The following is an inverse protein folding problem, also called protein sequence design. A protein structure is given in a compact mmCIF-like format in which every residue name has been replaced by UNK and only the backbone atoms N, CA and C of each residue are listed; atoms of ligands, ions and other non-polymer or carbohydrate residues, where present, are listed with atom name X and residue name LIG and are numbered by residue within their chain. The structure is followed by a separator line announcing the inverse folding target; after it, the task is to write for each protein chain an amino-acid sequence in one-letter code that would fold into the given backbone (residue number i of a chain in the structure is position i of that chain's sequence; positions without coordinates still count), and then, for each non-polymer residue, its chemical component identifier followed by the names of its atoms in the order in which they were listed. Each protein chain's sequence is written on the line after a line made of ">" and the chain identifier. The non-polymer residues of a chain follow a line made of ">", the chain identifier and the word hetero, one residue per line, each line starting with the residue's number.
data_IF_052630153258
#
_entry.id   IF_052630153258
#
_cell.length_a   1.000
_cell.length_b   1.000
_cell.length_c   1.000
_cell.angle_alpha   90.00
_cell.angle_beta   90.00
_cell.angle_gamma   90.00
#
_symmetry.space_group_name_H-M   'P 1'
#
loop_
_entity.id
_entity.type
_entity.pdbx_description
1 polymer ?
#
# COMPACT_ATOMS: atom_id res chain seq x y z
N UNK A 1 -2.98 22.99 24.18
CA UNK A 1 -2.32 22.68 23.23
C UNK A 1 -2.77 20.97 22.37
N UNK A 2 -3.73 21.10 21.87
CA UNK A 2 -4.36 19.70 21.04
C UNK A 2 -2.55 19.01 20.28
N UNK A 3 -2.85 17.82 20.71
CA UNK A 3 -1.35 17.26 19.85
C UNK A 3 -2.20 16.67 18.26
N UNK A 4 -1.71 17.58 17.75
CA UNK A 4 -2.14 17.07 16.54
C UNK A 4 -1.37 16.09 16.24
N UNK A 5 -1.29 14.63 15.94
CA UNK A 5 -0.13 13.77 15.73
C UNK A 5 -0.48 14.09 14.09
N UNK A 6 0.68 14.38 13.48
CA UNK A 6 0.84 14.21 11.55
C UNK A 6 1.03 12.70 11.34
N UNK A 7 0.41 12.16 9.85
CA UNK A 7 0.73 10.78 9.86
C UNK A 7 1.15 10.71 8.05
N UNK A 8 2.10 9.73 7.64
CA UNK A 8 2.25 9.71 6.47
C UNK A 8 1.98 9.03 5.87
N UNK A 9 1.52 8.47 4.88
CA UNK A 9 0.59 7.62 3.78
C UNK A 9 1.35 7.78 2.63
N UNK A 10 1.88 6.23 2.35
CA UNK A 10 2.92 5.57 1.40
C UNK A 10 2.21 4.82 0.44
N UNK A 11 1.39 5.24 -0.45
CA UNK A 11 0.07 4.23 -1.64
C UNK A 11 1.10 3.85 -2.74
N UNK A 12 0.32 2.69 -3.10
CA UNK A 12 0.87 1.97 -4.36
C UNK A 12 -0.19 1.48 -4.80
N UNK A 13 -0.01 0.76 -5.72
CA UNK A 13 -1.00 -0.05 -6.51
C UNK A 13 -0.52 -1.51 -6.94
N UNK A 14 -1.16 -2.35 -7.37
CA UNK A 14 -0.60 -3.97 -7.78
C UNK A 14 -1.69 -3.99 -8.82
N UNK A 15 -1.75 -4.30 -10.26
CA UNK A 15 -3.14 -4.87 -11.17
C UNK A 15 -3.90 -4.06 -11.52
N UNK A 16 -4.08 -2.80 -11.41
CA UNK A 16 -4.60 -2.09 -11.49
C UNK A 16 -5.06 -1.32 -12.38
N UNK A 17 -4.71 -2.01 -14.14
CA UNK A 17 -5.25 -1.53 -15.19
C UNK A 17 -6.20 -2.50 -15.61
N UNK A 18 -7.01 -1.61 -16.50
CA UNK A 18 -8.75 -3.11 -16.77
C UNK A 18 -8.20 -3.90 -17.52
N UNK A 19 -7.22 -3.56 -18.32
CA UNK A 19 -6.85 -5.24 -19.05
C UNK A 19 -5.65 -5.63 -18.87
N UNK A 20 -5.02 -5.72 -18.11
CA UNK A 20 -3.81 -6.80 -17.49
C UNK A 20 -3.84 -8.25 -17.49
N UNK A 21 -5.14 -8.49 -17.55
CA UNK A 21 -5.34 -10.16 -17.31
C UNK A 21 -5.39 -10.23 -15.70
N UNK A 22 -5.51 -10.02 -15.04
CA UNK A 22 -6.35 -9.54 -13.26
C UNK A 22 -7.21 -9.97 -13.01
N UNK A 23 -7.78 -10.27 -12.41
CA UNK A 23 -9.20 -10.27 -11.35
C UNK A 23 -9.34 -9.16 -10.48
N UNK A 24 -8.43 -9.24 -9.20
CA UNK A 24 -8.04 -8.51 -8.37
C UNK A 24 -6.81 -7.20 -8.61
N UNK A 25 -7.57 -6.00 -8.61
CA UNK A 25 -6.84 -5.01 -8.00
C UNK A 25 -6.82 -4.67 -6.64
N UNK A 26 -5.19 -4.58 -6.19
CA UNK A 26 -4.70 -3.99 -4.87
C UNK A 26 -4.52 -2.86 -4.47
N UNK A 27 -5.06 -1.71 -3.95
CA UNK A 27 -4.52 -0.31 -3.65
C UNK A 27 -4.45 -0.56 -2.32
N UNK A 28 -2.65 -0.24 -1.65
CA UNK A 28 -2.38 -0.26 -0.49
C UNK A 28 -1.74 1.19 0.08
N UNK A 29 -1.75 1.20 1.39
CA UNK A 29 -0.74 2.43 2.02
C UNK A 29 0.25 1.59 2.76
N UNK A 30 1.21 2.42 3.15
CA UNK A 30 2.10 2.05 4.48
C UNK A 30 1.75 3.55 5.42
N UNK A 31 1.33 3.65 6.64
CA UNK A 31 1.20 4.48 7.48
C UNK A 31 1.97 4.86 8.29
N UNK A 32 2.72 5.68 8.94
CA UNK A 32 4.63 6.31 9.79
C UNK A 32 3.55 7.52 10.41
N UNK A 33 4.18 7.89 11.68
CA UNK A 33 3.91 8.82 12.32
C UNK A 33 5.07 9.54 11.31
N UNK A 34 4.81 10.94 11.69
CA UNK A 34 5.48 11.90 11.13
C UNK A 34 6.84 12.02 11.59
N UNK A 35 6.87 12.51 12.86
CA UNK A 35 7.83 12.04 13.54
C UNK A 35 9.36 11.01 13.54
N UNK A 36 8.32 10.18 13.28
CA UNK A 36 9.24 8.52 12.82
C UNK A 36 10.08 8.28 11.97
N UNK A 37 9.37 8.90 10.46
CA UNK A 37 10.23 8.78 9.30
C UNK A 37 11.68 8.67 8.87
N UNK A 38 12.30 9.65 10.02
CA UNK A 38 13.76 9.91 9.94
C UNK A 38 14.53 8.49 10.43
N UNK A 39 13.40 8.05 11.45
CA UNK A 39 14.62 7.00 12.28
C UNK A 39 14.06 5.58 11.59
N UNK A 40 12.76 5.42 10.98
CA UNK A 40 12.52 4.26 10.03
C UNK A 40 13.35 4.60 8.63
N UNK A 41 13.93 5.65 7.99
CA UNK A 41 14.90 5.22 7.22
C UNK A 41 16.18 5.06 7.46
N UNK A 42 16.47 5.39 8.18
CA UNK A 42 17.92 5.22 8.99
C UNK A 42 17.89 3.83 8.97
N UNK A 43 16.79 2.91 10.12
CA UNK A 43 16.89 1.65 10.28
C UNK A 43 16.57 0.84 8.86
N UNK A 44 15.97 1.23 8.33
CA UNK A 44 15.85 0.56 6.72
C UNK A 44 17.24 0.05 6.20
N UNK A 45 17.95 1.66 6.45
CA UNK A 45 19.42 1.65 5.56
C UNK A 45 20.72 1.11 5.94
N UNK A 46 20.09 0.91 7.50
CA UNK A 46 21.39 -0.50 8.23
C UNK A 46 20.85 -1.41 7.35
N UNK A 47 19.79 -1.93 8.02
CA UNK A 47 19.25 -3.25 7.49
C UNK A 47 19.84 -3.60 6.03
N UNK A 48 19.62 -2.43 5.23
CA UNK A 48 20.43 -2.37 3.67
C UNK A 48 21.87 -2.65 3.67
N UNK A 49 22.74 -2.14 4.54
CA UNK A 49 24.03 -2.51 4.71
C UNK A 49 24.38 -3.56 4.77
N UNK A 50 23.54 -4.21 6.12
CA UNK A 50 23.55 -5.61 6.36
C UNK A 50 23.72 -6.95 5.53
N UNK A 51 22.84 -6.44 4.67
CA UNK A 51 22.63 -7.38 3.46
C UNK A 51 23.25 -7.05 2.03
N UNK A 52 24.12 -6.03 2.01
CA UNK A 52 24.44 -5.30 1.18
C UNK A 52 23.77 -4.90 -0.12
N UNK A 53 22.63 -4.98 -0.02
CA UNK A 53 21.57 -4.15 -0.65
C UNK A 53 21.54 -3.04 -0.90
N UNK A 54 21.80 -2.70 -2.33
CA UNK A 54 21.54 -0.89 -2.76
C UNK A 54 20.72 -1.01 -4.03
N UNK A 55 19.86 -2.39 -4.41
CA UNK A 55 18.69 -2.48 -5.09
C UNK A 55 17.27 -1.89 -4.35
N UNK A 56 16.32 -1.56 -5.36
CA UNK A 56 15.42 -1.00 -4.93
C UNK A 56 14.55 -2.22 -4.75
N UNK A 57 13.45 -1.73 -3.77
CA UNK A 57 12.49 -3.55 -3.32
C UNK A 57 11.73 -3.34 -3.85
N UNK A 58 11.49 -4.23 -4.58
CA UNK A 58 10.11 -4.55 -5.70
C UNK A 58 9.91 -5.96 -5.69
N UNK A 59 8.43 -6.54 -5.11
CA UNK A 59 8.00 -7.37 -5.16
C UNK A 59 8.56 -8.05 -6.57
N UNK A 60 8.47 -7.60 -7.80
CA UNK A 60 9.29 -8.52 -9.06
C UNK A 60 10.54 -8.73 -8.97
N UNK A 61 11.58 -7.82 -7.91
CA UNK A 61 12.40 -8.68 -7.60
C UNK A 61 12.89 -9.81 -6.70
N UNK A 62 12.05 -10.38 -5.54
CA UNK A 62 12.36 -11.04 -4.51
C UNK A 62 12.49 -12.44 -5.41
N UNK A 63 13.20 -13.23 -5.47
CA UNK A 63 14.07 -14.67 -5.72
C UNK A 63 14.96 -14.77 -4.21
N UNK A 64 15.28 -16.01 -5.01
CA UNK A 64 16.44 -17.00 -3.91
C UNK A 64 17.37 -16.27 -3.03
N UNK A 65 18.59 -15.19 -3.60
CA UNK A 65 19.49 -14.69 -2.98
C UNK A 65 19.19 -13.62 -2.44
N UNK A 66 18.26 -12.80 -2.48
CA UNK A 66 17.69 -11.58 -1.78
C UNK A 66 16.39 -11.70 -0.69
N UNK A 67 15.87 -13.15 -0.87
CA UNK A 67 14.89 -13.57 0.31
C UNK A 67 15.18 -13.26 1.35
N UNK A 68 16.31 -13.52 1.97
CA UNK A 68 16.68 -13.39 3.57
C UNK A 68 16.36 -11.81 3.86
N UNK A 69 16.82 -11.04 3.09
CA UNK A 69 16.78 -9.61 2.79
C UNK A 69 15.30 -8.88 3.50
N UNK A 70 14.09 -9.44 2.55
CA UNK A 70 13.15 -9.31 2.29
C UNK A 70 12.20 -9.91 2.95
N UNK A 71 12.75 -10.83 3.90
CA UNK A 71 12.33 -11.90 5.02
C UNK A 71 12.41 -10.70 6.36
N UNK A 72 13.76 -10.01 6.25
CA UNK A 72 14.26 -9.32 7.22
C UNK A 72 13.32 -7.81 7.34
N UNK A 73 13.09 -7.36 6.01
CA UNK A 73 12.17 -6.33 5.90
C UNK A 73 10.36 -6.55 6.37
N UNK A 74 10.29 -7.45 6.10
CA UNK A 74 8.80 -8.19 6.74
C UNK A 74 8.60 -8.04 7.99
N UNK A 75 9.81 -8.80 8.99
CA UNK A 75 10.41 -8.59 10.45
C UNK A 75 10.06 -7.17 10.76
N UNK A 76 10.99 -6.55 9.82
CA UNK A 76 11.34 -4.80 10.69
C UNK A 76 10.08 -4.21 10.44
N UNK A 77 8.74 -4.41 9.82
CA UNK A 77 7.78 -4.19 9.56
C UNK A 77 7.11 -4.89 10.63
N UNK A 78 6.84 -6.01 11.18
CA UNK A 78 5.81 -6.27 11.98
C UNK A 78 6.21 -6.47 13.05
N UNK A 79 7.84 -6.07 13.85
CA UNK A 79 8.24 -5.84 15.27
C UNK A 79 8.00 -4.25 15.53
N UNK A 80 7.15 -3.28 14.50
CA UNK A 80 6.87 -1.98 14.92
C UNK A 80 5.89 -1.95 15.40
N UNK A 81 5.00 -0.94 16.06
CA UNK A 81 3.90 -0.99 16.45
C UNK A 81 3.07 0.63 15.72
N UNK A 82 4.16 1.56 15.32
CA UNK A 82 4.65 2.83 14.97
C UNK A 82 3.79 2.66 13.29
N UNK A 83 4.33 1.96 12.81
CA UNK A 83 4.49 1.77 11.29
C UNK A 83 2.95 0.71 10.80
N UNK A 84 1.86 0.89 9.87
CA UNK A 84 0.79 -0.31 9.84
C UNK A 84 0.89 -0.09 8.42
N UNK A 85 0.21 -1.46 7.73
CA UNK A 85 -0.57 -1.33 6.44
C UNK A 85 -2.04 -1.66 6.61
N UNK A 86 -2.19 -1.22 5.21
CA UNK A 86 -4.00 -1.14 4.50
C UNK A 86 -3.79 -1.50 3.61
N UNK A 87 -4.80 -2.09 2.95
CA UNK A 87 -4.97 -2.42 1.81
C UNK A 87 -6.36 -2.78 1.45
N UNK A 88 -6.97 -2.49 0.17
CA UNK A 88 -8.37 -2.84 -0.29
C UNK A 88 -8.00 -4.19 -1.56
N UNK A 89 -9.00 -4.78 -1.48
CA UNK A 89 -8.93 -5.76 -2.62
C UNK A 89 -10.37 -5.35 -3.56
N UNK A 90 -9.68 -5.20 -4.44
CA UNK A 90 -11.08 -4.62 -5.86
C UNK A 90 -11.04 -6.04 -6.51
N UNK A 91 -12.04 -6.45 -6.63
CA UNK A 91 -12.70 -7.51 -7.98
C UNK A 91 -12.92 -6.34 -9.09
N UNK A 92 -12.41 -6.44 -10.07
CA UNK A 92 -12.74 -5.90 -11.32
C UNK A 92 -13.35 -5.85 -12.29
N UNK A 93 -13.75 -7.58 -12.08
CA UNK A 93 -15.50 -7.45 -12.50
C UNK A 93 -16.33 -6.90 -12.24
N UNK A 94 -16.43 -6.08 -11.38
CA UNK A 94 -17.68 -5.32 -10.44
C UNK A 94 -17.45 -3.87 -10.88
N UNK A 95 -16.61 -3.50 -12.08
CA UNK A 95 -16.70 -2.00 -12.57
C UNK A 95 -17.72 -2.27 -13.53
N UNK A 96 -18.76 -1.05 -13.33
CA UNK A 96 -20.15 -0.91 -14.00
C UNK A 96 -19.79 0.45 -14.60
N UNK A 97 -19.59 0.59 -15.70
CA UNK A 97 -19.37 1.18 -16.32
C UNK A 97 -20.27 2.65 -16.35
N UNK A 98 -21.32 2.33 -16.65
CA UNK A 98 -22.78 3.35 -16.40
C UNK A 98 -22.24 4.41 -15.40
N UNK A 99 -21.69 3.55 -13.95
CA UNK A 99 -22.32 3.92 -12.80
C UNK A 99 -20.82 4.64 -12.74
N UNK A 100 -20.14 4.93 -13.56
CA UNK A 100 -18.57 5.37 -13.43
C UNK A 100 -18.40 6.57 -15.05
N UNK A 101 -19.35 7.19 -15.60
CA UNK A 101 -19.29 7.32 -17.18
C UNK A 101 -18.62 7.11 -17.83
N UNK A 102 -18.19 5.88 -18.01
CA UNK A 102 -17.88 4.98 -19.32
C UNK A 102 -15.92 5.27 -18.49
N UNK A 103 -15.46 5.70 -17.41
CA UNK A 103 -14.08 6.28 -17.16
C UNK A 103 -13.34 5.17 -16.04
N UNK A 104 -12.98 4.06 -16.79
CA UNK A 104 -12.56 3.41 -15.65
C UNK A 104 -11.59 4.01 -14.70
N UNK A 105 -10.77 4.82 -14.98
CA UNK A 105 -9.69 5.67 -13.82
C UNK A 105 -10.76 6.28 -13.08
N UNK A 106 -11.94 6.71 -13.19
CA UNK A 106 -13.09 7.32 -12.18
C UNK A 106 -12.84 6.28 -11.06
N UNK A 107 -13.83 4.84 -11.66
CA UNK A 107 -13.56 3.86 -10.77
C UNK A 107 -12.20 3.46 -10.02
N UNK A 108 -10.96 3.32 -10.47
CA UNK A 108 -9.64 3.14 -9.74
C UNK A 108 -9.80 4.45 -8.14
N UNK A 109 -10.22 5.71 -8.93
CA UNK A 109 -9.93 6.81 -7.65
C UNK A 109 -11.14 6.77 -6.65
N UNK A 110 -12.29 6.41 -7.13
CA UNK A 110 -13.40 5.95 -5.94
C UNK A 110 -12.87 4.98 -4.97
N UNK A 111 -11.66 3.77 -5.88
CA UNK A 111 -11.52 3.06 -4.65
C UNK A 111 -10.50 3.49 -3.95
N UNK A 112 -9.25 4.02 -4.44
CA UNK A 112 -8.48 4.91 -3.91
C UNK A 112 -9.03 5.75 -2.55
N UNK A 113 -10.18 6.20 -2.34
CA UNK A 113 -11.02 6.86 -1.46
C UNK A 113 -11.55 5.84 -1.15
N UNK A 114 -11.83 4.99 -1.07
CA UNK A 114 -12.25 3.57 -0.22
C UNK A 114 -10.92 3.42 0.82
N UNK A 115 -9.78 3.04 0.43
CA UNK A 115 -8.65 3.09 0.71
C UNK A 115 -8.23 4.26 1.54
N UNK A 116 -8.19 5.28 1.58
CA UNK A 116 -7.64 6.29 2.68
C UNK A 116 -9.04 6.92 3.52
N UNK A 117 -10.08 6.68 3.12
CA UNK A 117 -11.40 7.75 4.37
C UNK A 117 -11.24 7.13 5.50
N UNK A 118 -12.19 6.19 5.29
CA UNK A 118 -12.75 4.99 6.54
C UNK A 118 -11.40 4.79 7.43
N UNK A 119 -10.63 5.19 7.33
CA UNK A 119 -9.17 5.32 9.03
C UNK A 119 -8.67 6.73 8.84
N UNK A 120 -9.19 7.53 8.48
CA UNK A 120 -8.75 9.05 8.51
C UNK A 120 -9.56 9.43 10.07
N UNK A 121 -8.61 9.70 10.63
CA UNK A 121 -8.77 10.22 12.15
C UNK A 121 -9.03 11.35 12.15
N UNK A 122 -9.90 12.62 12.55
CA UNK A 122 -10.45 13.83 12.55
C UNK A 122 -9.51 15.06 13.16
N UNK A 123 -8.72 14.19 14.29
CA UNK A 123 -8.04 14.98 15.28
C UNK A 123 -6.55 15.23 14.42
N UNK A 124 -6.25 14.36 13.73
CA UNK A 124 -4.68 14.25 13.22
C UNK A 124 -4.70 14.69 11.79
N UNK A 125 -3.73 14.92 10.87
CA UNK A 125 -3.21 15.34 10.17
C UNK A 125 -2.80 14.56 8.93
N UNK A 126 -2.90 14.73 8.11
CA UNK A 126 -2.16 13.33 6.79
C UNK A 126 -1.43 14.11 5.57
N UNK A 127 -0.46 13.60 5.38
CA UNK A 127 0.36 13.87 4.37
C UNK A 127 0.13 12.51 3.19
N UNK A 128 -0.14 12.44 2.27
CA UNK A 128 -0.45 11.60 1.12
C UNK A 128 1.00 11.32 0.02
N UNK A 129 0.94 10.37 0.02
CA UNK A 129 2.45 10.31 -1.00
C UNK A 129 2.27 9.09 -2.12
N UNK A 130 2.18 9.21 -3.23
CA UNK A 130 1.86 8.42 -4.10
C UNK A 130 2.79 7.93 -5.21
N UNK A 131 3.01 6.54 -5.49
CA UNK A 131 3.68 6.54 -6.56
C UNK A 131 3.81 7.04 -8.24
N UNK A 132 4.74 7.89 -8.73
CA UNK A 132 5.01 8.21 -10.09
C UNK A 132 4.87 7.08 -11.01
N UNK A 133 3.70 7.16 -11.71
CA UNK A 133 3.09 5.82 -12.75
C UNK A 133 3.39 6.58 -14.14
N UNK A 134 3.04 7.76 -14.37
CA UNK A 134 2.92 8.38 -15.80
C UNK A 134 2.00 9.95 -15.58
N UNK A 135 2.54 10.57 -16.13
CA UNK A 135 2.94 12.42 -16.33
C UNK A 135 1.31 12.96 -16.40
N UNK A 136 -0.12 11.89 -16.51
CA UNK A 136 -1.79 12.33 -16.52
C UNK A 136 -2.33 12.85 -15.23
N UNK A 137 -1.10 12.32 -14.34
CA UNK A 137 -1.51 11.97 -12.78
C UNK A 137 -1.46 13.48 -11.96
N UNK A 138 -1.24 14.77 -12.54
CA UNK A 138 -1.37 16.12 -12.09
C UNK A 138 -2.94 16.18 -11.81
N UNK A 139 -4.00 16.63 -12.44
CA UNK A 139 -5.43 17.24 -12.50
C UNK A 139 -5.97 16.16 -11.49
N UNK A 140 -5.80 14.83 -11.86
CA UNK A 140 -6.38 13.32 -10.71
C UNK A 140 -5.79 13.27 -9.41
N UNK A 141 -4.59 14.20 -8.88
CA UNK A 141 -4.89 14.69 -7.81
C UNK A 141 -5.54 15.34 -6.70
N UNK A 142 -5.56 16.99 -7.66
CA UNK A 142 -6.61 17.46 -7.08
C UNK A 142 -8.32 16.81 -7.14
N UNK A 143 -8.39 15.96 -8.05
CA UNK A 143 -9.55 15.67 -7.63
C UNK A 143 -9.66 14.68 -6.91
N UNK A 144 -8.69 13.86 -6.29
CA UNK A 144 -8.61 13.39 -5.26
C UNK A 144 -8.81 13.78 -4.13
N UNK A 145 -7.82 15.04 -3.73
CA UNK A 145 -7.90 16.32 -3.18
C UNK A 145 -8.85 16.65 -2.69
N UNK A 146 -9.74 16.72 -3.64
CA UNK A 146 -11.23 17.66 -3.72
C UNK A 146 -12.18 16.53 -2.81
N UNK A 147 -12.26 15.12 -3.36
CA UNK A 147 -13.02 13.86 -2.36
C UNK A 147 -12.57 13.84 -0.72
N UNK A 148 -11.30 14.02 -0.69
CA UNK A 148 -10.85 13.62 0.48
C UNK A 148 -11.37 14.92 1.21
N UNK A 149 -10.65 16.07 0.99
CA UNK A 149 -10.84 17.17 2.02
C UNK A 149 -12.25 18.08 1.83
N UNK A 150 -13.31 17.67 1.20
CA UNK A 150 -13.99 18.32 1.46
C UNK A 150 -15.06 18.21 2.50
N UNK A 151 -14.90 17.26 2.99
CA UNK A 151 -15.84 17.10 4.88
C UNK A 151 -14.41 16.87 5.81
N UNK A 152 -13.23 17.07 5.70
CA UNK A 152 -12.86 17.18 6.92
C UNK A 152 -11.06 18.49 7.40
N UNK A 153 -10.55 19.07 6.19
CA UNK A 153 -9.67 19.47 5.94
C UNK A 153 -8.55 18.96 6.47
N UNK A 154 -8.16 17.90 7.06
CA UNK A 154 -6.80 17.28 7.25
C UNK A 154 -5.85 16.27 6.65
N UNK A 155 -6.15 16.85 5.31
CA UNK A 155 -4.96 16.31 4.42
C UNK A 155 -4.53 17.02 3.75
N UNK A 156 -2.99 17.88 4.75
CA UNK A 156 -2.29 18.84 4.08
C UNK A 156 -1.99 18.71 2.95
N UNK A 157 -1.28 17.46 2.39
CA UNK A 157 -0.62 17.03 1.34
C UNK A 157 -1.00 16.37 0.55
N UNK A 158 -1.17 16.22 -0.79
CA UNK A 158 -1.19 15.11 -1.85
C UNK A 158 0.05 15.23 -2.76
N UNK A 159 0.62 14.52 -2.76
CA UNK A 159 2.11 14.53 -3.91
C UNK A 159 2.37 13.15 -4.26
N UNK A 160 3.16 12.99 -5.59
CA UNK A 160 3.96 12.33 -6.15
C UNK A 160 5.26 12.02 -5.50
N UNK A 161 5.72 10.75 -5.24
CA UNK A 161 7.64 10.46 -5.05
C UNK A 161 7.66 9.22 -6.05
N UNK A 162 8.92 9.51 -6.10
CA UNK A 162 9.87 8.29 -7.01
C UNK A 162 9.80 6.90 -5.61
N UNK A 163 9.14 5.94 -6.15
CA UNK A 163 9.21 4.90 -5.52
C UNK A 163 10.90 4.05 -4.94
N UNK A 164 12.08 4.24 -5.49
CA UNK A 164 13.42 3.90 -5.63
C UNK A 164 13.60 4.86 -4.46
N UNK A 165 13.03 6.26 -4.11
CA UNK A 165 13.88 6.93 -3.28
C UNK A 165 13.35 7.29 -1.73
N UNK A 166 12.13 6.40 -1.54
CA UNK A 166 11.13 6.12 -0.50
C UNK A 166 11.12 4.64 -0.20
N UNK A 167 11.72 4.10 0.91
CA UNK A 167 12.02 2.97 1.25
C UNK A 167 10.27 2.62 1.46
N UNK A 168 9.49 2.91 2.48
CA UNK A 168 8.44 2.98 2.99
C UNK A 168 7.36 2.60 1.74
N UNK A 169 7.70 3.21 0.88
CA UNK A 169 6.33 3.04 -0.38
C UNK A 169 7.20 1.61 -0.80
N UNK A 170 8.35 1.08 -1.00
CA UNK A 170 9.22 -0.18 -1.96
C UNK A 170 8.36 -1.22 -0.36
N UNK A 171 8.21 -0.85 0.66
CA UNK A 171 7.61 -1.93 1.63
C UNK A 171 5.87 -1.96 1.33
N UNK A 172 5.33 -0.90 0.88
CA UNK A 172 4.22 -1.22 0.36
C UNK A 172 3.59 -1.79 -0.93
N UNK A 173 4.54 -1.49 -1.88
CA UNK A 173 4.88 -2.55 -2.98
C UNK A 173 5.16 -3.76 -2.91
N UNK A 174 5.96 -4.43 -1.93
CA UNK A 174 6.24 -5.71 -1.56
C UNK A 174 5.07 -6.16 -1.04
N UNK A 175 4.12 -5.70 0.43
CA UNK A 175 3.02 -6.37 0.67
C UNK A 175 1.89 -6.34 -0.40
N UNK A 176 1.67 -5.34 -1.26
CA UNK A 176 0.47 -5.19 -2.57
C UNK A 176 0.49 -6.64 -3.17
N UNK A 177 1.94 -5.92 -3.53
CA UNK A 177 2.40 -7.32 -4.75
C UNK A 177 2.70 -8.83 -4.03
N UNK A 178 2.52 -9.12 -2.43
CA UNK A 178 2.70 -10.23 -2.33
C UNK A 178 1.04 -10.73 -2.08
N UNK A 179 0.19 -10.04 -1.69
CA UNK A 179 -1.49 -9.98 -2.02
C UNK A 179 -2.15 -10.62 -3.18
N UNK A 180 -1.60 -9.44 -4.31
CA UNK A 180 -1.87 -9.40 -5.77
C UNK A 180 -1.36 -11.01 -5.71
N UNK A 181 -0.13 -11.49 -5.90
CA UNK A 181 -0.04 -12.89 -6.60
C UNK A 181 -0.30 -13.98 -5.68
N UNK A 182 -1.05 -13.34 -4.68
CA UNK A 182 -1.89 -14.53 -3.79
C UNK A 182 -3.27 -14.73 -4.72
N UNK A 183 -3.48 -13.54 -4.56
CA UNK A 183 -5.01 -13.60 -5.43
C UNK A 183 -5.18 -14.02 -6.88
N UNK A 184 -4.05 -13.27 -7.67
CA UNK A 184 -4.47 -13.24 -8.78
C UNK A 184 -3.59 -14.53 -9.68
N UNK A 185 -2.91 -15.39 -9.16
CA UNK A 185 -2.18 -16.72 -9.34
C UNK A 185 -2.28 -17.92 -9.38
N UNK A 186 -3.02 -18.38 -10.20
CA UNK A 186 -3.82 -20.07 -10.06
C UNK A 186 -2.71 -20.79 -9.84
N UNK A 187 -1.53 -20.63 -10.25
CA UNK A 187 -0.94 -21.63 -10.32
C UNK A 187 0.81 -20.80 -9.63
N UNK A 188 0.85 -20.92 -8.73
CA UNK A 188 1.90 -20.33 -7.62
C UNK A 188 3.78 -21.41 -7.67
N UNK A 189 4.42 -20.76 -8.54
CA UNK A 189 5.73 -22.09 -8.43
C UNK A 189 7.14 -20.98 -7.97
N UNK A 190 6.74 -19.80 -7.51
CA UNK A 190 7.97 -19.29 -7.08
C UNK A 190 8.05 -19.10 -5.93
N UNK A 191 8.95 -20.76 -5.40
CA UNK A 191 8.84 -20.94 -3.80
C UNK A 191 9.66 -19.47 -2.84
N UNK A 192 10.43 -18.67 -3.35
CA UNK A 192 10.50 -17.51 -2.65
C UNK A 192 9.28 -16.08 -2.33
N UNK A 193 8.79 -16.02 -3.27
CA UNK A 193 7.74 -15.31 -2.97
C UNK A 193 6.45 -16.17 -2.35
N UNK A 194 6.26 -17.55 -2.46
CA UNK A 194 5.23 -18.34 -1.60
C UNK A 194 5.93 -18.21 0.21
N UNK A 195 7.23 -18.59 0.01
CA UNK A 195 7.75 -18.23 1.67
C UNK A 195 7.51 -17.32 1.98
N UNK A 196 7.63 -15.69 0.96
CA UNK A 196 7.73 -14.93 1.99
C UNK A 196 5.78 -14.34 2.11
N UNK A 197 4.90 -14.78 1.50
CA UNK A 197 3.74 -14.52 1.28
C UNK A 197 3.14 -15.56 3.07
N UNK A 198 3.62 -16.96 2.93
CA UNK A 198 3.94 -17.29 4.13
C UNK A 198 4.02 -16.89 5.59
N UNK A 199 5.17 -16.03 5.40
CA UNK A 199 5.68 -15.11 6.47
C UNK A 199 4.47 -14.30 6.68
N UNK A 200 4.32 -13.52 5.92
CA UNK A 200 3.73 -12.38 6.15
C UNK A 200 2.35 -13.11 6.85
N UNK A 201 1.54 -14.07 6.19
CA UNK A 201 0.61 -14.54 6.78
C UNK A 201 0.98 -15.07 8.28
N UNK A 202 1.74 -15.70 8.44
CA UNK A 202 2.38 -16.09 10.34
C UNK A 202 2.31 -14.53 11.11
N UNK A 203 3.20 -13.46 10.27
CA UNK A 203 3.58 -12.48 11.13
C UNK A 203 2.25 -11.70 11.43
N UNK A 204 1.34 -11.90 10.49
CA UNK A 204 0.03 -10.71 10.50
C UNK A 204 -1.48 -11.64 10.97
N UNK A 205 -0.93 -13.13 11.02
CA UNK A 205 -2.21 -14.11 11.77
C UNK A 205 -3.90 -13.70 10.83
N UNK A 206 -3.37 -12.92 9.51
CA UNK A 206 -4.34 -13.22 8.63
C UNK A 206 -4.57 -13.54 7.50
N UNK A 207 -5.67 -14.66 6.78
CA UNK A 207 -5.84 -14.91 5.80
C UNK A 207 -5.29 -14.52 4.05
N UNK A 208 -4.84 -13.27 4.21
CA UNK A 208 -4.78 -12.30 2.67
C UNK A 208 -5.44 -12.44 1.84
N UNK A 209 -6.89 -13.06 2.46
CA UNK A 209 -7.70 -13.24 1.34
C UNK A 209 -8.88 -12.12 1.48
N UNK A 210 -9.02 -12.46 2.90
CA UNK A 210 -10.42 -11.93 3.60
C UNK A 210 -10.46 -10.16 3.81
N UNK A 211 -11.45 -10.01 4.14
CA UNK A 211 -11.85 -9.05 4.83
C UNK A 211 -10.99 -8.84 6.75
N UNK A 212 -10.43 -8.26 6.99
CA UNK A 212 -9.85 -8.21 8.39
C UNK A 212 -11.28 -7.40 9.15
N UNK A 213 -11.11 -7.49 10.30
CA UNK A 213 -11.75 -6.56 11.38
C UNK A 213 -11.48 -4.88 11.14
N UNK A 214 -12.34 -4.11 10.85
CA UNK A 214 -12.16 -2.68 11.15
C UNK A 214 -10.84 -2.48 11.64
N UNK A 215 -10.92 -2.54 13.07
CA UNK A 215 -10.06 -2.22 14.10
C UNK A 215 -8.61 -3.51 13.76
N UNK A 216 -8.61 -3.54 13.02
CA UNK A 216 -7.27 -4.65 12.83
C UNK A 216 -6.04 -3.03 12.53
N UNK A 217 -5.19 -3.03 13.57
CA UNK A 217 -4.35 -2.12 13.49
C UNK A 217 -3.07 -2.02 12.72
N UNK A 218 -2.03 -3.24 12.71
CA UNK A 218 -1.11 -3.64 11.83
C UNK A 218 -1.48 -4.22 10.57
N UNK A 219 -2.19 -4.85 10.06
CA UNK A 219 -2.16 -5.21 8.76
C UNK A 219 -3.91 -5.39 8.54
N UNK A 220 -4.68 -4.39 7.65
CA UNK A 220 -5.62 -3.85 7.67
C UNK A 220 -5.70 -4.80 5.72
N UNK A 221 -6.90 -5.35 5.56
CA UNK A 221 -7.12 -6.12 4.63
C UNK A 221 -8.32 -5.71 4.85
N UNK A 222 -9.63 -5.46 3.47
CA UNK A 222 -10.77 -4.53 3.15
C UNK A 222 -11.39 -5.37 1.63
N UNK A 223 -12.06 -6.25 1.68
CA UNK A 223 -12.34 -6.56 0.33
C UNK A 223 -13.49 -5.74 0.01
N UNK A 224 -13.35 -5.04 -0.86
CA UNK A 224 -14.76 -4.44 -1.17
C UNK A 224 -15.99 -5.00 -2.14
N UNK A 225 -16.76 -5.26 -1.56
CA UNK A 225 -17.85 -6.66 -1.73
C UNK A 225 -19.30 -5.08 -2.44
N UNK A 226 -18.69 -5.13 -4.03
CA UNK A 226 -20.48 -4.04 -4.72
C UNK A 226 -21.19 -4.89 -5.03
#
# INVERSE_FOLDING_TARGET
>A
MEFHAAYNYYCDESCHLKNDGKQYMILGYISAPYDRIKKLKEDIKELRKKYKNTLEVKWSNLNAWNYTFYADLVNFFFDRSDIRFRAIIVDKKRYIAAKCNHDYDRFYYLMYYQLIYHLLDTTSTYNIYLDIKDDLSSYRIEELKKILNVHMGIIEKIQHVRSHEVDLLQLCDLFIGALSYNLNNIVKQALPKLRLIEKIRQRSGVSLEETTYKSAAKFNIFRIHI
#
